data_IF_064099748115
#
_entry.id   IF_064099748115
#
_cell.length_a   1.000
_cell.length_b   1.000
_cell.length_c   1.000
_cell.angle_alpha   90.00
_cell.angle_beta   90.00
_cell.angle_gamma   90.00
#
_symmetry.space_group_name_H-M   'P 1'
#
loop_
_entity.id
_entity.type
_entity.pdbx_description
1 polymer ?
#
# COMPACT_ATOMS: atom_id res chain seq x y z
N UNK A 1 -99.71 -45.62 -17.19
CA UNK A 1 -99.41 -46.14 -15.74
C UNK A 1 -98.04 -46.44 -15.91
N UNK A 2 -96.81 -45.65 -15.13
CA UNK A 2 -95.79 -46.12 -15.52
C UNK A 2 -94.83 -46.13 -16.26
N UNK A 3 -93.50 -45.20 -17.28
CA UNK A 3 -92.54 -45.22 -17.54
C UNK A 3 -91.53 -45.41 -16.37
N UNK A 4 -90.39 -46.97 -16.94
CA UNK A 4 -89.63 -47.03 -16.09
C UNK A 4 -88.33 -45.75 -16.02
N UNK A 5 -87.79 -45.73 -14.29
CA UNK A 5 -87.07 -45.18 -14.37
C UNK A 5 -85.27 -45.66 -14.98
N UNK A 6 -84.80 -44.46 -15.56
CA UNK A 6 -83.43 -44.39 -15.68
C UNK A 6 -82.59 -43.13 -15.48
N UNK A 7 -81.67 -43.46 -14.51
CA UNK A 7 -81.07 -41.94 -14.41
C UNK A 7 -80.12 -41.08 -15.13
N UNK A 8 -80.44 -39.76 -14.58
CA UNK A 8 -79.63 -39.08 -15.76
C UNK A 8 -77.93 -38.86 -14.71
N UNK A 9 -77.27 -38.69 -16.10
CA UNK A 9 -75.92 -38.66 -15.66
C UNK A 9 -75.25 -37.97 -14.76
N UNK A 10 -73.86 -38.04 -13.84
CA UNK A 10 -73.51 -37.21 -12.66
C UNK A 10 -73.17 -35.73 -13.81
N UNK A 11 -73.25 -34.39 -13.20
CA UNK A 11 -72.52 -33.15 -13.35
C UNK A 11 -70.71 -33.58 -13.20
N UNK A 12 -70.04 -33.69 -14.38
CA UNK A 12 -68.94 -33.63 -14.24
C UNK A 12 -68.59 -32.10 -14.34
N UNK A 13 -67.97 -31.51 -13.01
CA UNK A 13 -67.24 -30.30 -13.22
C UNK A 13 -66.04 -30.40 -14.14
N UNK A 14 -66.28 -29.59 -14.92
CA UNK A 14 -64.65 -29.48 -15.95
C UNK A 14 -63.91 -28.79 -15.32
N UNK A 15 -62.90 -28.74 -14.90
CA UNK A 15 -61.68 -27.92 -14.68
C UNK A 15 -61.15 -26.75 -15.95
N UNK A 16 -61.67 -25.95 -15.88
CA UNK A 16 -61.01 -24.68 -17.18
C UNK A 16 -59.42 -25.10 -17.14
N UNK A 17 -58.78 -25.93 -17.77
CA UNK A 17 -57.32 -25.20 -17.82
C UNK A 17 -56.93 -24.13 -18.46
N UNK A 18 -56.84 -23.39 -18.20
CA UNK A 18 -55.68 -22.47 -18.89
C UNK A 18 -54.36 -22.43 -17.42
N UNK A 19 -53.26 -22.11 -17.92
CA UNK A 19 -52.44 -21.65 -18.88
C UNK A 19 -51.41 -22.02 -19.37
N UNK A 20 -51.13 -22.40 -20.77
CA UNK A 20 -49.57 -22.97 -20.79
C UNK A 20 -49.11 -21.74 -21.55
N UNK A 21 -49.81 -20.70 -22.27
CA UNK A 21 -49.10 -19.84 -23.81
C UNK A 21 -49.09 -18.43 -23.12
N UNK A 22 -48.74 -18.08 -21.38
CA UNK A 22 -47.46 -16.94 -20.96
C UNK A 22 -46.86 -16.74 -20.19
N UNK A 23 -45.89 -18.82 -19.67
CA UNK A 23 -45.08 -19.36 -19.22
C UNK A 23 -43.85 -19.06 -19.94
N UNK A 24 -44.01 -19.16 -20.98
CA UNK A 24 -42.70 -18.75 -22.21
C UNK A 24 -41.97 -17.74 -22.69
N UNK A 25 -42.88 -16.69 -22.62
CA UNK A 25 -43.11 -15.14 -22.78
C UNK A 25 -42.23 -14.72 -21.66
N UNK A 26 -43.29 -14.82 -20.53
CA UNK A 26 -41.65 -14.46 -19.44
C UNK A 26 -40.55 -15.17 -18.85
N UNK A 27 -40.07 -16.09 -19.06
CA UNK A 27 -38.93 -16.62 -19.09
C UNK A 27 -37.91 -15.87 -20.54
N UNK A 28 -38.68 -15.93 -21.75
CA UNK A 28 -37.93 -15.17 -22.54
C UNK A 28 -37.45 -13.65 -22.10
N UNK A 29 -38.55 -13.18 -21.67
CA UNK A 29 -38.09 -11.69 -20.82
C UNK A 29 -37.16 -11.60 -19.73
N UNK A 30 -37.19 -12.52 -18.78
CA UNK A 30 -36.55 -12.93 -17.69
C UNK A 30 -34.66 -13.21 -18.37
N UNK A 31 -34.67 -14.47 -19.19
CA UNK A 31 -33.35 -14.64 -19.50
C UNK A 31 -32.36 -13.27 -20.42
N UNK A 32 -33.43 -12.52 -21.56
CA UNK A 32 -33.10 -11.25 -21.62
C UNK A 32 -32.49 -9.95 -21.02
N UNK A 33 -33.41 -9.68 -19.58
CA UNK A 33 -32.87 -9.06 -18.93
C UNK A 33 -31.59 -9.35 -17.89
N UNK A 34 -31.53 -10.73 -17.78
CA UNK A 34 -30.28 -11.60 -16.90
C UNK A 34 -29.11 -11.65 -17.81
N UNK A 35 -29.19 -12.06 -19.55
CA UNK A 35 -27.95 -11.69 -20.04
C UNK A 35 -27.61 -9.84 -20.03
N UNK A 36 -28.39 -8.68 -20.09
CA UNK A 36 -27.99 -7.70 -20.49
C UNK A 36 -27.43 -7.04 -19.16
N UNK A 37 -27.87 -7.80 -17.92
CA UNK A 37 -27.52 -7.20 -16.63
C UNK A 37 -25.90 -8.21 -16.68
N UNK A 38 -25.79 -9.22 -16.69
CA UNK A 38 -24.35 -9.94 -17.13
C UNK A 38 -23.28 -9.00 -18.05
N UNK A 39 -23.66 -9.05 -19.24
CA UNK A 39 -22.88 -8.00 -19.96
C UNK A 39 -22.67 -6.96 -19.60
N UNK A 40 -23.16 -5.82 -19.14
CA UNK A 40 -23.44 -4.71 -18.33
C UNK A 40 -21.99 -4.67 -16.63
N UNK A 41 -22.13 -5.74 -16.44
CA UNK A 41 -21.25 -6.21 -15.16
C UNK A 41 -20.07 -6.32 -15.99
N UNK A 42 -19.77 -7.26 -16.61
CA UNK A 42 -18.98 -7.57 -17.73
C UNK A 42 -17.89 -6.58 -18.04
N UNK A 43 -18.82 -5.34 -19.03
CA UNK A 43 -18.47 -4.24 -19.60
C UNK A 43 -17.70 -3.41 -18.04
N UNK A 44 -18.15 -3.36 -17.34
CA UNK A 44 -17.49 -2.43 -15.76
C UNK A 44 -16.47 -2.85 -15.41
N UNK A 45 -16.72 -4.73 -15.67
CA UNK A 45 -15.10 -5.25 -14.94
C UNK A 45 -13.98 -4.77 -15.75
N UNK A 46 -14.45 -4.76 -17.10
CA UNK A 46 -13.50 -5.06 -17.97
C UNK A 46 -13.13 -3.22 -17.88
N UNK A 47 -13.71 -1.83 -17.79
CA UNK A 47 -13.31 -0.65 -17.64
C UNK A 47 -12.33 -0.48 -16.21
N UNK A 48 -12.96 -1.27 -15.19
CA UNK A 48 -12.53 -1.57 -14.01
C UNK A 48 -10.52 -1.56 -14.13
N UNK A 49 -10.82 -3.12 -14.89
CA UNK A 49 -9.59 -3.53 -14.95
C UNK A 49 -8.89 -2.86 -15.99
N UNK A 50 -9.38 -2.59 -17.26
CA UNK A 50 -8.29 -1.74 -18.30
C UNK A 50 -7.98 -0.16 -17.76
N UNK A 51 -8.26 0.43 -16.57
CA UNK A 51 -8.24 1.53 -15.92
C UNK A 51 -7.38 1.51 -14.99
N UNK A 52 -7.38 0.12 -14.16
CA UNK A 52 -6.30 -0.05 -13.55
C UNK A 52 -4.76 -0.65 -14.18
N UNK A 53 -4.82 -1.29 -15.63
CA UNK A 53 -3.96 -1.67 -16.53
C UNK A 53 -3.12 -0.33 -16.91
N UNK A 54 -4.01 0.76 -17.31
CA UNK A 54 -3.64 2.29 -17.67
C UNK A 54 -2.97 2.81 -16.99
N UNK A 55 -3.73 3.27 -15.80
CA UNK A 55 -3.02 3.63 -14.26
C UNK A 55 -1.53 3.00 -14.02
N UNK A 56 -1.30 1.73 -14.43
CA UNK A 56 0.03 1.20 -14.19
C UNK A 56 0.41 1.26 -15.67
N UNK A 57 0.26 1.66 -16.58
CA UNK A 57 1.09 1.82 -17.62
C UNK A 57 1.49 3.63 -17.87
N UNK A 58 0.96 4.10 -17.55
CA UNK A 58 0.93 5.77 -17.52
C UNK A 58 1.83 6.16 -16.27
N UNK A 59 1.94 5.48 -15.01
CA UNK A 59 2.71 5.49 -14.19
C UNK A 59 4.06 5.31 -14.26
N UNK A 60 4.84 4.67 -15.42
CA UNK A 60 5.65 4.14 -16.02
C UNK A 60 5.97 5.83 -16.81
N UNK A 61 5.49 6.25 -17.16
CA UNK A 61 6.09 7.56 -17.99
C UNK A 61 6.15 8.76 -17.64
N UNK A 62 6.46 8.80 -16.06
CA UNK A 62 6.70 10.24 -15.49
C UNK A 62 8.24 10.27 -14.74
N UNK A 63 8.70 9.05 -15.25
CA UNK A 63 10.57 9.26 -14.48
C UNK A 63 11.08 9.92 -15.96
N UNK A 64 11.80 11.01 -15.72
CA UNK A 64 12.67 10.99 -16.65
C UNK A 64 14.18 10.48 -16.92
N UNK A 65 14.16 9.83 -18.55
CA UNK A 65 15.68 9.14 -18.60
C UNK A 65 17.08 10.36 -17.74
N UNK A 66 17.02 10.60 -17.02
CA UNK A 66 18.39 10.79 -16.22
C UNK A 66 19.20 9.05 -15.99
N UNK A 67 20.40 9.07 -16.07
CA UNK A 67 21.27 7.95 -16.16
C UNK A 67 21.30 7.35 -14.40
N UNK A 68 20.04 7.20 -13.78
CA UNK A 68 19.84 6.75 -12.21
C UNK A 68 20.88 5.60 -12.14
N UNK A 69 21.64 5.63 -11.11
CA UNK A 69 22.02 4.68 -10.67
C UNK A 69 20.93 4.26 -9.28
N UNK A 70 20.64 2.97 -9.37
CA UNK A 70 20.03 2.51 -8.51
C UNK A 70 20.18 2.58 -6.80
N UNK A 71 19.41 3.45 -6.19
CA UNK A 71 19.22 3.79 -4.86
C UNK A 71 18.98 2.77 -3.90
N UNK A 72 19.85 2.44 -3.35
CA UNK A 72 19.97 1.55 -1.73
C UNK A 72 18.92 2.44 -0.88
N UNK A 73 17.72 1.75 -0.30
CA UNK A 73 17.27 2.76 0.53
C UNK A 73 16.46 2.07 1.71
N UNK A 74 17.74 2.47 2.57
CA UNK A 74 17.35 1.53 4.06
C UNK A 74 16.21 2.50 5.00
N UNK A 75 14.93 1.55 5.51
CA UNK A 75 14.25 2.14 6.34
C UNK A 75 14.21 1.71 7.61
N UNK A 76 14.78 2.61 8.64
CA UNK A 76 14.84 2.06 10.02
C UNK A 76 13.24 2.79 10.54
N UNK A 77 12.72 1.44 11.53
CA UNK A 77 11.35 1.88 12.07
C UNK A 77 11.37 1.22 13.45
N UNK A 78 10.22 1.32 14.18
CA UNK A 78 9.58 0.71 15.30
C UNK A 78 8.37 0.52 14.99
N UNK A 79 8.30 -0.95 14.88
CA UNK A 79 6.92 -1.15 14.47
C UNK A 79 6.58 -2.90 15.16
N UNK A 80 5.54 -2.78 16.43
CA UNK A 80 5.41 -3.73 17.05
C UNK A 80 4.42 -3.93 17.01
N UNK A 81 2.68 -3.04 16.33
CA UNK A 81 1.83 -3.80 16.29
C UNK A 81 1.96 -4.30 14.53
N UNK A 82 0.76 -4.83 14.15
CA UNK A 82 0.02 -5.95 13.11
C UNK A 82 -0.06 -4.45 12.37
N UNK A 83 -1.28 -3.42 12.60
CA UNK A 83 -1.38 -2.42 11.85
C UNK A 83 0.19 -1.32 11.46
N UNK A 84 1.01 -1.33 12.35
CA UNK A 84 2.10 -0.55 12.09
C UNK A 84 3.11 -1.30 11.07
N UNK A 85 3.48 -2.35 11.49
CA UNK A 85 4.09 -3.41 10.07
C UNK A 85 3.58 -3.15 8.89
N UNK A 86 1.88 -3.75 8.90
CA UNK A 86 1.81 -3.22 7.58
C UNK A 86 1.60 -1.89 6.78
N UNK A 87 1.81 -0.86 7.64
CA UNK A 87 1.60 0.18 7.26
C UNK A 87 3.03 0.56 7.00
N UNK A 88 4.44 0.36 7.42
CA UNK A 88 5.50 0.56 7.01
C UNK A 88 5.82 -0.19 5.80
N UNK A 89 5.66 -1.77 5.57
CA UNK A 89 5.68 -2.87 4.90
C UNK A 89 4.76 -1.96 3.42
N UNK A 90 3.69 -1.17 3.85
CA UNK A 90 3.26 -0.43 2.50
C UNK A 90 4.21 0.36 1.95
N UNK A 91 4.52 1.60 2.77
CA UNK A 91 5.30 2.21 2.36
C UNK A 91 6.58 2.05 1.88
N UNK A 92 7.52 0.60 2.37
CA UNK A 92 8.29 0.28 1.30
C UNK A 92 7.96 -0.66 0.00
N UNK A 93 7.08 -1.31 0.02
CA UNK A 93 6.68 -1.45 -0.96
C UNK A 93 6.30 -0.77 -2.08
N UNK A 94 5.68 0.49 -1.90
CA UNK A 94 5.50 1.62 -3.16
C UNK A 94 6.96 2.06 -3.51
N UNK A 95 7.86 2.35 -2.72
CA UNK A 95 9.20 2.75 -2.62
C UNK A 95 9.99 1.67 -3.51
N UNK A 96 9.76 0.47 -3.34
CA UNK A 96 9.79 -0.65 -4.49
C UNK A 96 9.47 -0.44 -5.59
N UNK A 97 8.52 -0.05 -5.96
CA UNK A 97 7.75 0.24 -7.19
C UNK A 97 8.11 1.12 -8.05
N UNK A 98 9.32 2.22 -7.67
CA UNK A 98 10.04 2.90 -8.28
C UNK A 98 11.06 2.18 -8.99
N UNK A 99 11.47 1.88 -10.35
CA UNK A 99 12.36 1.34 -11.24
C UNK A 99 13.98 1.75 -10.98
N UNK A 100 14.07 2.23 -9.90
CA UNK A 100 15.84 2.80 -9.72
C UNK A 100 15.73 2.52 -7.93
N UNK A 101 14.98 2.50 -7.18
CA UNK A 101 15.15 2.30 -6.10
C UNK A 101 14.82 0.82 -5.24
N UNK A 102 15.59 0.35 -4.65
CA UNK A 102 15.80 -0.94 -3.67
C UNK A 102 15.77 -0.23 -2.53
N UNK A 103 14.71 -1.44 -1.86
CA UNK A 103 14.58 -1.13 -0.37
C UNK A 103 15.17 -2.15 0.71
N UNK A 104 15.83 -1.17 1.77
CA UNK A 104 16.62 -2.45 2.80
C UNK A 104 15.37 -2.45 4.01
N UNK A 105 14.82 -3.64 4.35
CA UNK A 105 13.70 -3.45 5.35
C UNK A 105 14.40 -4.58 6.21
N UNK A 106 14.09 -4.88 7.59
CA UNK A 106 14.40 -5.75 8.11
C UNK A 106 13.04 -6.17 8.54
N UNK A 107 11.63 -6.41 8.12
CA UNK A 107 10.46 -6.82 7.93
C UNK A 107 10.89 -7.83 6.93
N UNK A 108 10.74 -7.58 5.73
CA UNK A 108 11.32 -8.39 4.44
C UNK A 108 12.21 -9.44 4.86
N UNK A 109 13.68 -9.07 5.18
CA UNK A 109 14.76 -10.12 5.12
C UNK A 109 15.29 -10.97 6.11
N UNK A 110 14.22 -11.27 7.35
CA UNK A 110 14.18 -12.41 8.75
C UNK A 110 15.53 -13.19 8.31
N UNK A 111 15.48 -14.24 6.56
CA UNK A 111 16.10 -15.19 6.51
C UNK A 111 17.93 -14.52 6.53
N UNK A 112 17.85 -13.68 5.91
CA UNK A 112 19.04 -13.10 5.99
C UNK A 112 20.02 -12.61 7.08
N UNK A 113 19.04 -11.55 7.78
CA UNK A 113 19.26 -11.55 9.25
C UNK A 113 19.84 -12.84 9.50
N UNK A 114 19.12 -14.14 9.70
CA UNK A 114 19.14 -15.05 10.61
C UNK A 114 20.46 -15.75 10.22
N UNK A 115 20.85 -15.55 8.65
CA UNK A 115 22.00 -16.03 7.67
C UNK A 115 23.15 -15.45 8.15
N UNK A 116 23.35 -14.35 8.59
CA UNK A 116 23.96 -13.34 8.79
C UNK A 116 24.36 -13.01 10.07
N UNK A 117 23.71 -14.08 11.31
CA UNK A 117 24.66 -13.80 12.51
C UNK A 117 23.66 -12.92 13.28
N UNK A 118 22.46 -12.38 12.75
CA UNK A 118 21.69 -11.87 13.26
C UNK A 118 21.33 -10.01 13.08
N UNK A 119 20.49 -9.52 14.16
CA UNK A 119 20.40 -7.72 14.05
C UNK A 119 21.71 -7.33 13.83
N UNK A 120 22.52 -7.77 14.94
CA UNK A 120 23.95 -6.70 15.17
C UNK A 120 24.72 -6.93 14.29
N UNK A 121 24.60 -7.71 13.51
CA UNK A 121 25.69 -7.35 12.37
C UNK A 121 25.14 -6.98 11.13
N UNK A 122 23.65 -7.56 10.74
CA UNK A 122 22.37 -7.33 9.46
C UNK A 122 22.53 -5.54 8.97
N UNK A 123 22.39 -4.82 10.54
CA UNK A 123 22.12 -3.18 10.41
C UNK A 123 23.46 -2.83 10.09
N UNK A 124 24.47 -2.99 10.91
CA UNK A 124 25.56 -1.80 10.36
C UNK A 124 25.93 -1.47 8.86
N UNK A 125 26.17 -3.53 8.28
CA UNK A 125 26.16 -3.51 7.03
C UNK A 125 25.11 -2.90 5.94
N UNK A 126 23.85 -3.14 6.01
CA UNK A 126 22.81 -2.47 5.21
C UNK A 126 23.14 -0.71 5.55
N UNK A 127 23.08 -0.50 6.66
CA UNK A 127 23.05 1.01 7.15
C UNK A 127 24.21 1.53 6.34
N UNK A 128 25.47 1.23 6.37
CA UNK A 128 26.48 1.71 5.83
C UNK A 128 26.36 1.53 4.48
N UNK A 129 26.19 0.88 3.40
CA UNK A 129 26.30 0.77 1.94
C UNK A 129 24.96 1.36 1.48
N UNK A 130 23.81 1.76 2.19
CA UNK A 130 22.90 2.33 2.11
C UNK A 130 23.04 3.96 1.34
N UNK A 131 22.07 4.85 0.31
CA UNK A 131 22.50 5.43 -0.44
C UNK A 131 21.19 6.68 0.02
N UNK A 132 20.31 6.00 1.25
CA UNK A 132 19.50 6.97 1.22
C UNK A 132 18.97 6.39 2.67
N UNK A 133 18.66 6.77 4.20
CA UNK A 133 18.07 6.61 5.17
C UNK A 133 16.68 7.20 5.30
N UNK A 134 16.30 6.19 5.30
CA UNK A 134 14.27 6.98 6.22
C UNK A 134 14.67 6.33 7.71
N UNK A 135 13.88 7.31 8.04
CA UNK A 135 13.67 7.30 10.09
C UNK A 135 12.56 7.27 10.17
N UNK A 136 11.23 6.75 10.38
CA UNK A 136 10.48 6.41 10.29
C UNK A 136 9.96 6.44 11.73
N UNK A 137 9.36 8.14 12.74
CA UNK A 137 9.30 8.98 14.16
C UNK A 137 7.90 8.48 14.25
N UNK A 138 7.36 6.71 14.76
CA UNK A 138 6.26 6.55 15.19
C UNK A 138 6.54 7.06 16.85
N UNK A 139 5.02 7.44 17.93
CA UNK A 139 5.52 7.38 18.92
C UNK A 139 5.96 6.39 20.09
N UNK A 140 6.17 5.06 19.22
CA UNK A 140 6.85 3.96 19.69
C UNK A 140 8.31 4.15 19.55
N UNK A 141 8.56 4.39 18.10
CA UNK A 141 10.04 5.10 18.14
C UNK A 141 10.72 5.96 18.81
N UNK A 142 10.30 6.94 19.12
CA UNK A 142 10.51 8.21 19.76
C UNK A 142 10.83 7.40 21.31
N UNK A 143 10.01 7.04 21.78
CA UNK A 143 9.82 6.13 23.11
C UNK A 143 10.94 4.97 23.10
N UNK A 144 11.28 4.20 22.40
CA UNK A 144 12.25 3.35 21.85
C UNK A 144 13.58 3.56 22.30
N UNK A 145 13.87 4.84 21.95
CA UNK A 145 14.93 5.94 21.30
C UNK A 145 15.68 6.44 23.05
N UNK A 146 14.31 6.72 23.64
CA UNK A 146 14.57 7.47 25.27
C UNK A 146 14.96 6.24 26.01
N UNK A 147 14.17 5.21 25.79
CA UNK A 147 14.19 4.06 26.85
C UNK A 147 15.28 3.36 26.92
N UNK A 148 16.23 3.64 28.26
CA UNK A 148 17.46 3.04 28.64
C UNK A 148 17.33 1.73 29.00
N UNK A 149 16.25 1.25 29.03
CA UNK A 149 15.99 -0.07 29.54
C UNK A 149 15.71 -0.68 28.10
N UNK A 150 16.81 -1.74 27.95
CA UNK A 150 17.27 -2.70 26.40
C UNK A 150 16.86 -3.44 26.94
N UNK A 151 16.07 -4.61 27.33
CA UNK A 151 15.34 -5.49 27.52
C UNK A 151 14.28 -6.16 25.96
N UNK A 152 13.88 -5.50 25.66
CA UNK A 152 13.05 -6.05 24.02
C UNK A 152 14.07 -5.68 22.88
N UNK A 153 13.98 -6.91 22.41
CA UNK A 153 15.16 -6.98 20.77
C UNK A 153 14.33 -5.96 19.96
N UNK A 154 13.11 -5.17 20.09
CA UNK A 154 12.64 -4.17 19.03
C UNK A 154 13.76 -2.61 19.82
N UNK A 155 13.78 -2.94 20.86
CA UNK A 155 14.32 -1.49 21.75
C UNK A 155 15.63 -1.71 21.07
N UNK A 156 16.14 -2.92 21.46
CA UNK A 156 17.99 -3.00 20.96
C UNK A 156 18.02 -2.82 19.66
N UNK A 157 17.07 -3.18 18.72
CA UNK A 157 17.03 -2.66 17.06
C UNK A 157 17.00 -1.01 16.86
N UNK A 158 16.34 -0.63 17.56
CA UNK A 158 16.04 0.98 17.67
C UNK A 158 16.84 1.77 18.14
N UNK A 159 17.70 1.23 19.21
CA UNK A 159 19.02 2.08 19.83
C UNK A 159 19.99 2.01 18.75
N UNK A 160 20.40 0.81 18.41
CA UNK A 160 21.46 0.42 17.47
C UNK A 160 21.37 1.36 16.53
N UNK A 161 20.19 1.21 15.39
CA UNK A 161 20.00 1.87 14.17
C UNK A 161 20.40 3.71 14.53
N UNK A 162 19.49 3.80 15.68
CA UNK A 162 19.75 5.21 15.76
C UNK A 162 20.97 5.93 16.20
N UNK A 163 21.87 5.00 17.35
CA UNK A 163 23.06 5.64 17.54
C UNK A 163 24.52 5.45 16.01
N UNK A 164 23.97 4.69 15.18
CA UNK A 164 24.89 4.49 13.76
C UNK A 164 24.58 5.47 13.27
N UNK A 165 22.74 5.94 13.18
CA UNK A 165 22.58 7.13 12.61
C UNK A 165 23.16 8.26 12.89
N UNK A 166 23.08 8.24 14.54
CA UNK A 166 23.80 9.58 15.05
C UNK A 166 24.95 9.52 14.42
N UNK A 167 26.23 8.84 14.65
CA UNK A 167 27.75 8.63 14.55
C UNK A 167 27.84 8.84 12.37
N UNK A 168 26.89 8.51 11.86
CA UNK A 168 26.93 8.79 9.97
C UNK A 168 26.91 10.33 10.26
N UNK A 169 25.78 10.76 10.91
CA UNK A 169 25.90 12.22 11.07
C UNK A 169 26.65 13.17 11.46
N UNK A 170 27.37 12.75 12.34
CA UNK A 170 28.52 13.44 12.76
C UNK A 170 29.65 13.60 11.99
N UNK A 171 30.04 11.81 11.70
CA UNK A 171 31.41 11.61 10.86
C UNK A 171 31.30 12.42 9.36
N UNK A 172 30.34 12.83 8.91
CA UNK A 172 30.45 13.33 7.43
C UNK A 172 29.21 14.24 7.21
N UNK A 173 29.83 15.19 7.19
CA UNK A 173 28.73 17.18 6.46
C UNK A 173 28.30 16.31 5.23
N UNK A 174 28.65 15.45 4.69
CA UNK A 174 28.51 15.23 3.21
C UNK A 174 27.20 14.07 3.26
N UNK A 175 26.95 13.41 4.33
CA UNK A 175 26.13 12.61 4.74
C UNK A 175 24.72 13.06 5.22
N UNK A 176 24.68 14.88 4.99
CA UNK A 176 23.11 15.35 5.68
C UNK A 176 22.07 15.05 4.62
N UNK A 177 22.36 14.65 3.25
CA UNK A 177 21.14 14.60 1.98
C UNK A 177 20.92 13.18 2.20
N UNK A 178 21.44 12.13 2.68
CA UNK A 178 21.18 10.68 2.93
C UNK A 178 20.41 10.30 3.76
N UNK A 179 19.77 11.21 4.66
CA UNK A 179 18.76 11.20 5.93
C UNK A 179 17.81 11.98 5.56
N UNK A 180 16.58 11.47 5.47
CA UNK A 180 15.36 11.87 6.28
C UNK A 180 14.34 11.09 7.24
N UNK A 181 13.55 11.85 7.68
CA UNK A 181 12.63 11.58 9.15
C UNK A 181 11.54 11.74 8.30
N UNK A 182 10.34 10.42 8.60
CA UNK A 182 9.23 10.74 7.99
C UNK A 182 8.26 10.48 9.88
N UNK A 183 7.46 11.76 9.98
CA UNK A 183 6.65 11.77 11.25
C UNK A 183 5.36 10.87 11.33
N UNK A 184 5.09 9.46 11.66
CA UNK A 184 3.73 9.15 11.94
C UNK A 184 3.45 9.66 13.16
N UNK A 185 2.26 10.13 13.15
CA UNK A 185 1.69 10.67 14.98
C UNK A 185 2.41 11.27 15.47
N UNK A 186 3.69 11.86 14.97
CA UNK A 186 4.38 12.84 15.93
C UNK A 186 4.52 13.91 15.56
N UNK A 187 4.80 15.26 16.03
CA UNK A 187 5.26 16.52 16.04
C UNK A 187 6.80 16.82 15.55
N UNK A 188 7.06 17.68 14.87
CA UNK A 188 8.19 18.02 14.79
C UNK A 188 9.15 18.79 15.75
N UNK A 189 8.20 19.14 16.52
CA UNK A 189 8.59 19.38 18.03
C UNK A 189 9.41 18.05 18.61
N UNK A 190 8.85 17.30 18.80
CA UNK A 190 9.14 15.74 19.16
C UNK A 190 10.52 15.05 19.05
N UNK A 191 10.77 15.51 17.79
CA UNK A 191 12.11 15.14 17.15
C UNK A 191 13.17 15.50 18.17
N UNK A 192 14.24 14.53 18.20
CA UNK A 192 15.45 14.91 18.70
C UNK A 192 16.25 15.93 18.28
N UNK A 193 16.89 16.94 18.68
CA UNK A 193 17.50 18.13 18.55
C UNK A 193 18.43 17.95 16.91
N UNK A 194 19.26 16.46 17.55
CA UNK A 194 20.30 16.29 16.17
C UNK A 194 19.28 16.17 14.54
N UNK A 195 17.92 15.89 14.90
CA UNK A 195 17.53 15.60 13.42
C UNK A 195 16.97 17.01 13.25
N UNK A 196 16.72 17.73 13.64
CA UNK A 196 15.81 19.59 13.48
C UNK A 196 16.12 19.62 12.05
N UNK A 197 17.70 19.96 11.63
CA UNK A 197 18.22 20.40 10.77
C UNK A 197 18.22 19.41 9.28
N UNK A 198 17.32 18.27 9.21
CA UNK A 198 17.26 17.42 8.69
C UNK A 198 16.02 17.43 7.70
N UNK A 199 15.77 16.72 6.65
CA UNK A 199 14.41 16.52 5.82
C UNK A 199 13.59 16.16 6.82
N UNK A 200 12.52 16.78 7.05
CA UNK A 200 11.17 16.15 7.64
C UNK A 200 10.11 16.58 6.86
N UNK A 201 9.43 14.88 7.14
CA UNK A 201 8.01 14.49 6.27
C UNK A 201 7.10 14.36 7.01
N UNK A 202 5.51 14.51 6.93
CA UNK A 202 5.14 14.19 7.66
C UNK A 202 4.47 12.50 6.87
N UNK A 203 4.31 11.46 7.48
CA UNK A 203 3.77 9.99 7.09
C UNK A 203 2.57 10.34 5.57
N UNK A 204 2.75 9.73 5.09
CA UNK A 204 2.18 10.05 3.56
C UNK A 204 0.77 9.38 3.76
N UNK A 205 -0.55 9.97 3.42
CA UNK A 205 -1.75 9.64 3.73
C UNK A 205 -1.98 8.70 1.96
N UNK A 206 -1.64 8.85 1.37
CA UNK A 206 -1.65 8.60 0.23
C UNK A 206 -0.55 8.15 -0.71
N UNK A 207 0.00 7.23 -1.87
CA UNK A 207 0.66 7.23 -2.72
C UNK A 207 0.72 7.71 -3.86
N UNK A 208 -0.15 8.68 -3.90
CA UNK A 208 -0.49 9.29 -5.64
C UNK A 208 0.35 10.77 -5.41
N UNK A 209 -0.43 11.37 -6.78
CA UNK A 209 0.20 13.04 -7.46
C UNK A 209 -0.52 14.19 -6.32
N UNK A 210 -1.47 13.56 -5.91
CA UNK A 210 -2.09 14.52 -4.89
C UNK A 210 -1.36 14.63 -3.66
N UNK A 211 -0.91 13.39 -2.80
CA UNK A 211 0.31 13.54 -1.39
C UNK A 211 1.23 14.21 -1.12
N UNK A 212 1.28 15.19 -1.28
CA UNK A 212 2.33 16.34 -1.30
C UNK A 212 3.17 15.64 -0.15
N UNK A 213 3.28 15.02 0.88
CA UNK A 213 4.10 14.35 1.89
C UNK A 213 4.97 13.41 0.65
N UNK A 214 4.14 12.58 -0.11
CA UNK A 214 4.76 11.40 -0.64
C UNK A 214 5.66 12.01 -1.86
N UNK A 215 5.24 12.83 -2.87
CA UNK A 215 5.88 13.72 -3.47
C UNK A 215 7.03 14.37 -3.05
N UNK A 216 6.65 14.91 -1.76
CA UNK A 216 8.09 15.65 -1.14
C UNK A 216 9.31 14.92 -0.73
N UNK A 217 8.44 13.36 -0.51
CA UNK A 217 9.18 11.90 0.09
C UNK A 217 10.07 11.68 -1.53
N UNK A 218 9.65 11.51 -2.86
CA UNK A 218 10.26 11.40 -3.60
C UNK A 218 10.82 11.93 -4.44
N UNK A 219 10.61 13.19 -4.27
CA UNK A 219 12.05 14.60 -4.40
C UNK A 219 13.05 14.43 -3.90
N UNK A 220 13.10 14.08 -2.51
CA UNK A 220 13.88 13.93 -2.00
C UNK A 220 15.02 12.33 -2.04
N UNK A 221 14.29 11.34 -2.54
CA UNK A 221 14.89 10.11 -2.57
C UNK A 221 15.18 9.87 -3.74
N UNK A 222 14.60 10.75 -5.20
CA UNK A 222 15.38 11.05 -6.30
C UNK A 222 16.06 12.28 -6.38
N UNK A 223 16.48 12.74 -5.21
CA UNK A 223 17.28 14.03 -6.03
C UNK A 223 16.76 15.41 -6.78
N UNK A 224 15.79 14.86 -6.45
CA UNK A 224 15.08 16.22 -7.85
C UNK A 224 14.16 17.08 -7.12
N UNK A 225 13.97 17.85 -8.14
CA UNK A 225 13.23 19.08 -7.62
C UNK A 225 11.43 18.82 -7.61
N UNK A 226 11.40 19.20 -6.24
CA UNK A 226 9.91 18.67 -6.01
C UNK A 226 8.68 19.21 -6.89
N UNK A 227 8.88 20.45 -7.97
CA UNK A 227 8.72 21.27 -8.57
C UNK A 227 8.34 20.27 -10.03
N UNK A 228 9.43 19.91 -10.36
CA UNK A 228 9.49 18.90 -11.71
C UNK A 228 8.43 17.70 -11.33
N UNK A 229 7.63 17.42 -10.40
CA UNK A 229 6.45 16.14 -10.60
C UNK A 229 5.14 16.77 -10.52
N UNK A 230 4.99 18.15 -10.55
CA UNK A 230 3.72 18.72 -11.23
C UNK A 230 3.10 17.90 -12.30
N UNK A 231 2.48 17.22 -12.44
CA UNK A 231 1.38 16.99 -14.24
C UNK A 231 1.40 18.22 -14.31
N UNK A 232 2.07 18.30 -15.91
CA UNK A 232 1.69 19.27 -16.60
C UNK A 232 0.08 18.90 -17.10
N UNK A 233 -0.82 20.15 -16.24
CA UNK A 233 -2.05 20.35 -16.98
C UNK A 233 -1.92 20.05 -18.38
N UNK A 234 -2.73 19.54 -18.81
CA UNK A 234 -3.16 19.50 -20.21
C UNK A 234 -4.74 19.72 -20.43
#
# INVERSE_FOLDING_TARGET
>A
NDCQVTSAPIFSITKPSGFPAYKDKFYIAIFVALSVIFALAGVWCYIRIKGKFNFYKQSKALVPLCEKKEKLVYISHCATSNKDIEKVLRLAEQLHSISNVQVCIDLCNQNEIIDCGGLSLWIPEHLGIADKIIMVFSPSYLEAITSRIATEEIICKVNMEADLIRKLLYNSCQRSSQLAVVLDGVKKEDTPAEFNGRAQFSFPNRYDDLDQNWIALLGYLLDMNPLEFTPKLK
#
